data_IF_993294646238
#
_entry.id   IF_993294646238
#
_cell.length_a   1.000
_cell.length_b   1.000
_cell.length_c   1.000
_cell.angle_alpha   90.00
_cell.angle_beta   90.00
_cell.angle_gamma   90.00
#
_symmetry.space_group_name_H-M   'P 1'
#
loop_
_entity.id
_entity.type
_entity.pdbx_description
1 polymer ?
#
# COMPACT_ATOMS: atom_id res chain seq x y z
N UNK A 1 11.44 -7.73 4.88
CA UNK A 1 10.60 -6.08 5.62
C UNK A 1 10.73 -5.35 4.58
N UNK A 2 9.37 -4.80 4.20
CA UNK A 2 9.63 -3.81 3.28
C UNK A 2 8.68 -2.93 4.35
N UNK A 3 9.71 -1.42 5.12
CA UNK A 3 8.75 -0.60 5.74
C UNK A 3 8.47 0.33 4.83
N UNK A 4 7.43 1.41 4.47
CA UNK A 4 7.00 2.69 3.68
C UNK A 4 8.02 3.47 4.80
N UNK A 5 8.52 3.76 4.20
CA UNK A 5 10.20 4.90 4.39
C UNK A 5 9.48 6.18 3.57
N UNK A 6 10.07 7.46 4.06
CA UNK A 6 9.75 8.94 3.31
C UNK A 6 11.22 9.30 3.94
N UNK A 7 12.37 9.93 2.73
CA UNK A 7 13.31 10.29 3.38
C UNK A 7 13.26 11.91 2.95
N UNK A 8 13.92 13.10 3.81
CA UNK A 8 13.76 14.06 3.12
C UNK A 8 14.75 14.35 2.04
N UNK A 9 14.16 15.67 1.17
CA UNK A 9 15.04 15.17 -0.21
C UNK A 9 16.31 16.00 0.44
N UNK A 10 17.48 14.92 -0.28
CA UNK A 10 18.86 15.67 0.09
C UNK A 10 19.88 14.49 1.21
N UNK A 11 18.71 13.75 1.57
CA UNK A 11 19.72 12.89 2.21
C UNK A 11 20.13 11.63 2.01
N UNK A 12 21.28 11.28 2.23
CA UNK A 12 22.59 10.30 1.46
C UNK A 12 22.04 8.82 2.24
N UNK A 13 22.11 8.00 1.94
CA UNK A 13 21.47 6.91 3.05
C UNK A 13 22.62 6.22 3.71
N UNK A 14 23.84 6.31 3.29
CA UNK A 14 25.03 5.92 4.29
C UNK A 14 24.98 6.91 5.39
N UNK A 15 24.46 7.84 5.53
CA UNK A 15 25.46 9.17 6.56
C UNK A 15 24.61 9.59 7.85
N UNK A 16 23.28 9.42 7.51
CA UNK A 16 22.12 10.10 8.37
C UNK A 16 21.03 8.88 8.73
N UNK A 17 21.23 7.73 9.65
CA UNK A 17 20.25 7.27 10.34
C UNK A 17 18.64 7.30 10.80
N UNK A 18 18.69 9.04 10.48
CA UNK A 18 18.01 9.52 11.36
C UNK A 18 17.02 10.53 10.72
N UNK A 19 16.63 10.69 9.22
CA UNK A 19 16.24 12.03 8.63
C UNK A 19 14.73 10.94 8.00
N UNK A 20 13.62 10.15 8.85
CA UNK A 20 12.37 10.07 8.35
C UNK A 20 11.69 10.51 8.45
N UNK A 21 10.85 11.22 7.59
CA UNK A 21 9.45 12.35 7.76
C UNK A 21 8.26 11.02 7.91
N UNK A 22 7.13 11.55 8.39
CA UNK A 22 5.96 10.36 8.35
C UNK A 22 5.73 10.34 6.88
N UNK A 23 5.19 9.02 6.27
CA UNK A 23 4.90 8.20 5.40
C UNK A 23 3.62 8.87 5.07
N UNK A 24 2.97 9.43 3.89
CA UNK A 24 1.82 10.16 3.47
C UNK A 24 1.47 9.32 2.32
N UNK A 25 0.39 8.13 2.65
CA UNK A 25 -0.45 7.61 1.64
C UNK A 25 -1.07 7.97 1.14
N UNK A 26 -1.93 8.74 1.85
CA UNK A 26 -3.21 9.57 1.15
C UNK A 26 -2.36 9.92 -0.77
N UNK A 27 -1.59 11.28 -0.34
CA UNK A 27 -0.47 12.00 -1.31
C UNK A 27 -0.42 10.56 -2.47
N UNK A 28 0.34 9.57 -1.84
CA UNK A 28 0.86 8.93 -2.78
C UNK A 28 0.27 7.83 -3.66
N UNK A 29 -1.38 7.30 -2.64
CA UNK A 29 -2.00 7.02 -3.55
C UNK A 29 -3.16 7.71 -4.75
N UNK A 30 -2.88 8.96 -4.13
CA UNK A 30 -4.01 10.04 -5.52
C UNK A 30 -2.82 10.31 -6.39
N UNK A 31 -1.34 10.14 -6.70
CA UNK A 31 -0.38 9.99 -7.51
C UNK A 31 -0.47 8.61 -8.25
N UNK A 32 -0.61 7.24 -7.60
CA UNK A 32 -0.80 6.17 -8.29
C UNK A 32 -2.47 6.02 -8.96
N UNK A 33 -3.41 7.09 -8.79
CA UNK A 33 -4.45 6.90 -9.30
C UNK A 33 -4.54 7.93 -10.60
N UNK A 34 -3.69 9.13 -10.43
CA UNK A 34 -3.44 9.50 -11.90
C UNK A 34 -2.66 8.91 -12.62
N UNK A 35 -1.99 8.09 -12.45
CA UNK A 35 -1.38 6.60 -13.22
C UNK A 35 -2.22 6.10 -13.94
N UNK A 36 -3.26 5.76 -13.51
CA UNK A 36 -4.14 4.52 -13.64
C UNK A 36 -5.22 5.35 -14.68
N UNK A 37 -5.77 6.93 -14.01
CA UNK A 37 -6.40 7.68 -15.14
C UNK A 37 -5.49 8.00 -16.85
N UNK A 38 -4.19 8.16 -16.79
CA UNK A 38 -3.29 8.11 -17.46
C UNK A 38 -3.33 7.41 -18.82
N UNK A 39 -3.57 6.15 -18.43
CA UNK A 39 -3.61 4.77 -19.05
C UNK A 39 -1.92 4.11 -18.41
N UNK A 40 -1.47 4.57 -18.01
CA UNK A 40 -0.03 4.44 -17.51
C UNK A 40 0.31 3.38 -17.20
N UNK A 41 -1.04 2.64 -16.39
CA UNK A 41 -1.24 1.77 -15.50
C UNK A 41 -2.72 1.06 -15.77
N UNK A 42 -2.74 0.08 -16.33
CA UNK A 42 -3.41 -1.11 -16.08
C UNK A 42 -4.57 -1.23 -14.80
N UNK A 43 -3.77 -1.28 -13.62
CA UNK A 43 -4.18 -1.63 -12.46
C UNK A 43 -3.59 -1.28 -11.61
N UNK A 44 -3.91 -0.49 -10.11
CA UNK A 44 -2.89 0.01 -8.69
C UNK A 44 -3.29 -1.30 -7.62
N UNK A 45 -2.32 -0.94 -6.90
CA UNK A 45 -2.43 -2.20 -6.02
C UNK A 45 -1.55 -1.67 -4.44
N UNK A 46 -1.46 -1.98 -3.37
CA UNK A 46 -0.59 -2.10 -1.95
C UNK A 46 0.01 -3.54 -2.04
N UNK A 47 0.49 -3.35 -1.25
CA UNK A 47 1.51 -4.83 -0.67
C UNK A 47 2.33 -4.32 0.98
N UNK A 48 1.71 -5.76 1.82
CA UNK A 48 1.78 -5.56 3.14
C UNK A 48 1.11 -4.68 3.61
N UNK A 49 -0.17 -4.67 3.48
CA UNK A 49 -1.70 -3.95 4.09
C UNK A 49 -2.16 -4.53 5.34
N UNK A 50 -2.29 -4.01 6.18
CA UNK A 50 -3.73 -4.80 7.21
C UNK A 50 -4.82 -4.42 6.83
N UNK A 51 -6.06 -5.37 7.51
CA UNK A 51 -7.27 -4.98 7.57
C UNK A 51 -7.15 -3.10 7.83
N UNK A 52 -6.46 -2.96 8.68
CA UNK A 52 -6.77 -1.49 9.16
C UNK A 52 -6.55 -0.13 8.38
N UNK A 53 -5.08 -0.68 7.54
CA UNK A 53 -4.37 0.35 6.43
C UNK A 53 -5.36 0.35 5.56
N UNK A 54 -6.05 -0.73 5.12
CA UNK A 54 -6.56 -0.89 3.75
C UNK A 54 -8.24 -0.30 4.11
N UNK A 55 -8.81 -0.28 5.42
CA UNK A 55 -9.56 0.59 5.54
C UNK A 55 -9.51 2.09 5.39
N UNK A 56 -8.36 2.29 6.44
CA UNK A 56 -8.18 3.45 6.10
C UNK A 56 -7.45 4.42 4.91
N UNK A 57 -6.99 3.64 3.96
CA UNK A 57 -6.95 3.66 2.60
C UNK A 57 -8.46 3.81 2.07
N UNK A 58 -9.22 2.88 1.96
CA UNK A 58 -10.52 2.81 1.17
C UNK A 58 -11.26 4.56 1.58
N UNK A 59 -11.08 4.85 2.70
CA UNK A 59 -11.70 5.84 2.87
C UNK A 59 -11.67 7.56 1.84
N UNK A 60 -10.76 7.21 1.73
CA UNK A 60 -10.06 8.35 0.15
C UNK A 60 -9.58 8.01 -0.99
N UNK A 61 -9.72 6.45 -1.03
CA UNK A 61 -9.69 6.47 -2.54
C UNK A 61 -11.07 6.54 -3.14
N UNK A 62 -10.29 6.73 -4.95
CA UNK A 62 -11.43 6.59 -5.80
C UNK A 62 -11.44 5.27 -6.61
N UNK A 63 -9.94 4.96 -6.85
CA UNK A 63 -9.74 3.64 -7.39
C UNK A 63 -9.59 2.81 -6.43
N UNK A 64 -10.42 1.65 -5.88
CA UNK A 64 -10.01 0.49 -4.92
C UNK A 64 -8.92 -0.39 -5.52
N UNK A 65 -7.93 -0.62 -4.68
CA UNK A 65 -6.59 -1.06 -4.73
C UNK A 65 -7.04 -2.60 -5.49
N UNK A 66 -6.46 -3.22 -6.54
CA UNK A 66 -6.91 -4.26 -7.14
C UNK A 66 -6.33 -5.70 -6.66
N UNK A 67 -4.81 -5.50 -6.12
CA UNK A 67 -4.78 -6.46 -5.06
C UNK A 67 -4.01 -5.58 -3.89
N UNK A 68 -4.03 -6.65 -2.84
CA UNK A 68 -2.85 -6.43 -1.54
C UNK A 68 -2.00 -7.65 -1.81
N UNK A 69 -0.94 -7.13 -2.01
CA UNK A 69 0.18 -8.53 -1.70
C UNK A 69 0.88 -8.62 -0.37
N UNK A 70 0.32 -9.71 0.55
CA UNK A 70 1.24 -10.23 1.90
C UNK A 70 1.86 -11.30 1.72
N UNK A 71 2.71 -11.37 2.86
CA UNK A 71 3.33 -13.02 2.97
C UNK A 71 2.10 -13.39 3.73
N UNK A 72 1.92 -15.14 2.59
CA UNK A 72 1.11 -16.01 3.02
C UNK A 72 1.44 -17.33 2.58
N UNK A 73 1.16 -18.02 3.57
CA UNK A 73 2.12 -19.88 3.55
C UNK A 73 1.01 -20.73 4.25
N UNK A 74 1.46 -21.65 4.58
CA UNK A 74 0.47 -22.96 5.49
C UNK A 74 0.22 -22.70 6.98
N UNK A 75 1.36 -22.02 7.64
CA UNK A 75 1.52 -21.61 8.67
C UNK A 75 1.19 -20.03 9.33
N UNK A 76 0.97 -19.16 8.12
CA UNK A 76 0.06 -17.95 8.09
C UNK A 76 -0.62 -17.58 6.99
N UNK A 77 -1.85 -17.97 6.86
CA UNK A 77 -2.85 -18.00 5.86
C UNK A 77 -3.51 -16.56 5.36
N UNK A 78 -3.15 -15.89 6.83
CA UNK A 78 -3.78 -14.24 6.66
C UNK A 78 -5.42 -14.74 6.27
N UNK A 79 -6.28 -15.33 7.21
CA UNK A 79 -7.24 -15.74 7.07
C UNK A 79 -8.78 -14.19 7.26
N UNK A 80 -8.28 -13.35 8.38
CA UNK A 80 -9.07 -11.85 8.38
C UNK A 80 -8.94 -11.40 7.14
N UNK A 81 -7.66 -11.27 7.36
CA UNK A 81 -7.45 -10.18 5.84
C UNK A 81 -7.99 -10.37 4.64
N UNK A 82 -7.78 -11.86 4.41
CA UNK A 82 -8.49 -12.72 3.24
C UNK A 82 -9.90 -12.37 3.25
N UNK A 83 -10.75 -12.38 3.89
CA UNK A 83 -12.41 -12.30 4.24
C UNK A 83 -12.49 -10.46 4.09
N UNK A 84 -11.33 -9.83 4.43
CA UNK A 84 -11.64 -8.24 4.42
C UNK A 84 -11.60 -8.21 2.98
N UNK A 85 -10.25 -8.78 2.52
CA UNK A 85 -10.16 -8.22 0.93
C UNK A 85 -11.03 -8.82 0.49
N UNK A 86 -11.85 -9.59 0.44
CA UNK A 86 -12.78 -10.34 -0.48
C UNK A 86 -13.93 -9.69 -0.44
N UNK A 87 -14.10 -9.21 0.70
CA UNK A 87 -15.15 -8.19 0.87
C UNK A 87 -15.82 -6.77 0.20
N UNK A 88 -14.78 -6.40 -0.18
CA UNK A 88 -13.80 -5.00 -0.56
C UNK A 88 -13.75 -5.46 -2.40
N UNK A 89 -13.96 -6.34 -2.93
CA UNK A 89 -13.70 -6.56 -4.52
C UNK A 89 -12.23 -6.66 -4.18
N UNK A 90 -11.06 -6.58 -3.22
CA UNK A 90 -9.69 -6.47 -3.23
C UNK A 90 -8.88 -8.15 -3.92
N UNK A 91 -8.43 -8.83 -4.67
CA UNK A 91 -7.66 -9.78 -4.63
C UNK A 91 -6.30 -10.07 -3.39
N UNK A 92 -6.12 -10.87 -2.66
CA UNK A 92 -5.18 -10.82 -2.21
C UNK A 92 -4.56 -11.89 -2.60
N UNK A 93 -2.95 -11.63 -2.73
CA UNK A 93 -1.98 -12.00 -3.25
C UNK A 93 -1.14 -12.30 -2.10
#
# INVERSE_FOLDING_TARGET
VHWPFRMEKGTIAASEFQKFCPVDICSTWRAMEKLYDSGKAHAIGVSNFSTKKLGDLLTYAHITPAVNQVECHPVWQQMHLRAFCQSKGIHLS
#
